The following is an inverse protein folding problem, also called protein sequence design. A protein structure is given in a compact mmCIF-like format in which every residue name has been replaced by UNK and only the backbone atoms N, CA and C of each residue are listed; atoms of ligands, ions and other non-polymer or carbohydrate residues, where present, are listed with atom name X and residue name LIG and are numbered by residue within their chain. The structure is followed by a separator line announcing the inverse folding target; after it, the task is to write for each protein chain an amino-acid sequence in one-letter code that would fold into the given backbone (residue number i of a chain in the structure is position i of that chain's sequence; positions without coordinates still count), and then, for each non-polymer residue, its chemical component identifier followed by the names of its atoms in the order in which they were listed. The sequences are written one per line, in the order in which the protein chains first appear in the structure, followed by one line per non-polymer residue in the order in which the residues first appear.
data_IF_455247069335
#
_entry.id   IF_455247069335
#
_cell.length_a   1.000
_cell.length_b   1.000
_cell.length_c   1.000
_cell.angle_alpha   90.00
_cell.angle_beta   90.00
_cell.angle_gamma   90.00
#
_symmetry.space_group_name_H-M   'P 1'
#
loop_
_entity.id
_entity.type
_entity.pdbx_description
1 polymer ?
#
# COMPACT_ATOMS: atom_id res chain seq x y z
N UNK A 1 25.84 8.22 -5.78
CA UNK A 1 26.04 9.10 -6.93
C UNK A 1 27.44 9.34 -7.79
N UNK A 2 28.63 8.62 -7.27
CA UNK A 2 29.79 8.78 -7.25
C UNK A 2 30.60 10.13 -7.47
N UNK A 3 29.33 11.59 -7.07
CA UNK A 3 30.49 12.60 -7.07
C UNK A 3 31.20 13.06 -6.39
N UNK A 4 32.25 14.01 -6.56
CA UNK A 4 33.02 14.52 -5.57
C UNK A 4 33.04 15.85 -4.59
N UNK A 5 31.71 16.06 -4.52
CA UNK A 5 31.28 17.27 -3.69
C UNK A 5 29.78 16.87 -3.67
N UNK A 6 29.81 17.47 -2.34
CA UNK A 6 27.83 17.17 -1.84
C UNK A 6 27.30 18.51 -2.85
N UNK A 7 26.00 17.20 -3.65
CA UNK A 7 24.87 18.11 -4.61
C UNK A 7 23.82 18.43 -3.93
N UNK A 8 23.68 20.14 -4.07
CA UNK A 8 22.21 20.61 -3.82
C UNK A 8 21.14 20.20 -4.18
N UNK A 9 21.44 19.60 -5.46
CA UNK A 9 19.98 19.47 -6.36
C UNK A 9 19.87 17.78 -6.19
N UNK A 10 18.50 17.13 -6.42
CA UNK A 10 18.44 16.01 -6.38
C UNK A 10 18.76 15.49 -8.02
N UNK A 11 19.63 14.17 -7.94
CA UNK A 11 19.96 13.50 -9.02
C UNK A 11 18.86 13.01 -9.66
N UNK A 12 17.84 13.49 -9.37
CA UNK A 12 16.53 12.95 -9.90
C UNK A 12 15.30 13.07 -8.87
N UNK A 13 13.87 13.14 -10.08
CA UNK A 13 12.64 12.82 -9.29
C UNK A 13 12.15 12.20 -8.75
N UNK A 14 11.32 11.81 -7.32
CA UNK A 14 11.42 10.74 -6.91
C UNK A 14 10.44 9.70 -7.95
N UNK A 15 9.36 10.19 -8.99
CA UNK A 15 8.83 9.41 -10.24
C UNK A 15 9.68 9.19 -10.95
N UNK A 16 11.31 9.57 -10.87
CA UNK A 16 12.05 8.56 -11.69
C UNK A 16 12.36 7.53 -10.81
N UNK A 17 12.47 7.63 -9.61
CA UNK A 17 12.81 6.01 -8.96
C UNK A 17 11.88 5.15 -8.75
N UNK A 18 10.67 5.90 -8.80
CA UNK A 18 9.52 4.74 -9.44
C UNK A 18 9.31 4.30 -10.32
N UNK A 19 9.72 4.84 -12.04
CA UNK A 19 9.94 4.26 -12.96
C UNK A 19 10.95 3.52 -13.17
N UNK A 20 11.87 3.60 -12.47
CA UNK A 20 13.22 2.39 -12.23
C UNK A 20 13.11 1.42 -11.97
N UNK A 21 12.35 0.96 -10.75
CA UNK A 21 11.76 0.10 -10.16
C UNK A 21 10.99 -0.55 -10.93
N UNK A 22 9.87 -0.12 -11.45
CA UNK A 22 9.24 -0.84 -12.18
C UNK A 22 9.94 -1.58 -13.45
N UNK A 23 10.75 -0.71 -13.98
CA UNK A 23 11.71 -1.65 -14.83
C UNK A 23 12.76 -2.24 -15.15
N UNK A 24 13.50 -2.50 -13.66
CA UNK A 24 14.27 -3.33 -12.81
C UNK A 24 13.84 -4.37 -12.54
N UNK A 25 12.15 -4.16 -12.36
CA UNK A 25 11.30 -5.42 -11.39
C UNK A 25 12.10 -6.12 -10.48
N UNK A 26 11.30 -7.41 -9.95
CA UNK A 26 11.61 -8.00 -8.47
C UNK A 26 13.34 -8.31 -8.51
N UNK A 27 13.79 -9.61 -9.90
CA UNK A 27 15.08 -9.52 -10.08
C UNK A 27 16.15 -8.59 -10.12
N UNK A 28 16.11 -7.15 -10.42
CA UNK A 28 17.15 -6.39 -10.28
C UNK A 28 16.98 -5.89 -8.72
N UNK A 29 16.10 -5.56 -8.43
CA UNK A 29 16.32 -5.54 -6.93
C UNK A 29 16.93 -6.01 -5.91
N UNK A 30 16.73 -7.68 -6.17
CA UNK A 30 17.64 -8.99 -5.52
C UNK A 30 19.03 -8.74 -6.51
N UNK A 31 19.41 -8.11 -7.26
CA UNK A 31 21.08 -7.96 -7.85
C UNK A 31 21.36 -6.85 -6.64
N UNK A 32 20.64 -5.52 -6.70
CA UNK A 32 21.13 -4.42 -6.36
C UNK A 32 21.38 -5.01 -4.80
N UNK A 33 20.58 -5.87 -4.27
CA UNK A 33 20.55 -6.81 -2.87
C UNK A 33 21.85 -7.36 -2.32
N UNK A 34 21.98 -8.25 -3.66
CA UNK A 34 22.76 -9.04 -3.68
C UNK A 34 24.81 -8.14 -3.70
N UNK A 35 24.73 -6.93 -4.90
CA UNK A 35 26.07 -6.31 -4.88
C UNK A 35 26.19 -5.25 -3.89
N UNK A 36 25.15 -5.24 -2.86
CA UNK A 36 25.38 -4.63 -1.78
C UNK A 36 25.82 -5.03 -0.57
N UNK A 37 25.77 -6.22 -0.27
CA UNK A 37 26.15 -7.36 0.35
C UNK A 37 27.77 -7.18 0.48
N UNK A 38 27.26 -7.69 -1.20
CA UNK A 38 28.93 -8.42 -1.73
C UNK A 38 30.12 -7.18 -1.94
N UNK A 39 29.62 -5.66 -1.89
CA UNK A 39 30.48 -4.74 -1.40
C UNK A 39 30.77 -4.55 0.57
N UNK A 40 30.24 -4.97 0.85
CA UNK A 40 30.35 -4.83 2.18
C UNK A 40 30.80 -6.21 2.92
N UNK A 41 31.73 -7.12 2.04
CA UNK A 41 32.13 -7.89 2.15
C UNK A 41 32.68 -9.13 3.23
N UNK A 42 33.43 -8.88 4.46
CA UNK A 42 33.35 -9.82 5.53
C UNK A 42 32.27 -9.38 6.37
N UNK A 43 31.47 -7.96 6.70
CA UNK A 43 30.46 -7.76 7.09
C UNK A 43 29.26 -8.16 6.71
N UNK A 44 29.09 -8.34 5.73
CA UNK A 44 28.18 -9.19 5.10
C UNK A 44 28.20 -10.91 5.17
N UNK A 45 29.63 -10.93 5.54
CA UNK A 45 29.47 -12.96 6.13
C UNK A 45 29.64 -13.36 7.42
N UNK A 46 28.81 -12.57 8.17
CA UNK A 46 28.35 -12.52 9.33
C UNK A 46 27.35 -13.79 9.46
N UNK A 47 27.96 -15.24 10.12
CA UNK A 47 26.85 -16.26 10.16
C UNK A 47 25.42 -16.05 10.91
N UNK A 48 25.48 -15.15 12.03
CA UNK A 48 25.21 -14.74 13.11
C UNK A 48 24.18 -13.48 12.62
N UNK A 49 22.74 -13.70 12.39
CA UNK A 49 21.73 -12.89 11.90
C UNK A 49 20.42 -12.31 13.33
N UNK A 50 20.31 -11.37 12.80
CA UNK A 50 18.63 -10.69 13.74
C UNK A 50 17.66 -10.92 12.69
N UNK A 51 16.20 -11.09 12.62
CA UNK A 51 15.12 -11.12 12.22
C UNK A 51 14.54 -10.70 12.75
N UNK A 52 14.32 -8.88 12.27
CA UNK A 52 12.85 -8.29 12.49
C UNK A 52 11.95 -8.18 11.46
N UNK A 53 10.52 -7.94 11.73
CA UNK A 53 9.25 -7.93 11.10
C UNK A 53 8.92 -6.67 11.60
N UNK A 54 8.60 -5.67 10.39
CA UNK A 54 8.43 -4.32 10.54
C UNK A 54 7.57 -3.94 9.39
N UNK A 55 6.54 -2.67 9.48
CA UNK A 55 5.56 -2.67 8.41
C UNK A 55 6.14 -1.47 7.85
N UNK A 56 6.28 -1.41 6.39
CA UNK A 56 6.54 -0.82 5.27
C UNK A 56 5.64 0.26 4.78
N UNK A 57 5.37 1.00 5.69
CA UNK A 57 3.88 1.93 5.32
C UNK A 57 3.82 2.58 4.27
N UNK A 58 2.93 2.73 3.42
CA UNK A 58 2.26 3.26 2.12
C UNK A 58 2.00 5.06 2.26
N UNK A 59 2.00 5.29 1.65
CA UNK A 59 1.97 6.73 1.45
C UNK A 59 0.23 6.48 0.89
N UNK A 60 -0.79 6.46 2.13
CA UNK A 60 -1.99 6.63 1.55
C UNK A 60 -2.80 7.44 2.59
N UNK A 61 -3.77 8.14 2.25
CA UNK A 61 -4.47 9.30 3.17
C UNK A 61 -5.04 8.05 4.11
N UNK A 62 -5.31 7.97 5.31
CA UNK A 62 -5.85 7.19 6.26
C UNK A 62 -7.48 6.52 5.83
N UNK A 63 -7.74 5.68 5.74
CA UNK A 63 -8.68 5.50 5.08
C UNK A 63 -10.09 5.46 5.51
N UNK A 64 -11.03 6.12 5.21
CA UNK A 64 -12.74 5.92 5.74
C UNK A 64 -13.62 5.40 4.29
N UNK A 65 -14.58 4.32 4.34
CA UNK A 65 -15.46 4.30 3.44
C UNK A 65 -15.68 5.20 2.53
N UNK A 66 -15.71 5.99 3.54
CA UNK A 66 -16.56 7.72 2.80
C UNK A 66 -15.69 8.68 1.85
N UNK A 67 -14.40 7.82 1.98
CA UNK A 67 -13.18 8.64 1.66
C UNK A 67 -12.33 8.19 0.16
N UNK A 68 -13.34 6.93 0.61
CA UNK A 68 -13.03 5.79 -0.75
C UNK A 68 -14.04 5.75 -1.24
N UNK A 69 -15.30 5.78 -1.48
CA UNK A 69 -16.50 6.19 -2.31
C UNK A 69 -16.03 8.05 -3.17
N UNK A 70 -15.48 8.54 -2.42
CA UNK A 70 -15.29 9.94 -2.74
C UNK A 70 -14.32 9.72 -3.84
N UNK A 71 -13.35 9.20 -3.89
CA UNK A 71 -12.66 8.62 -4.72
C UNK A 71 -12.65 8.06 -6.13
N UNK A 72 -13.82 7.05 -5.57
CA UNK A 72 -14.19 6.42 -6.36
C UNK A 72 -15.31 7.44 -7.76
N UNK A 73 -15.88 8.02 -7.31
CA UNK A 73 -16.79 9.28 -7.65
C UNK A 73 -15.73 10.13 -8.87
N UNK A 74 -15.03 10.66 -8.26
CA UNK A 74 -13.77 11.42 -9.65
C UNK A 74 -12.79 10.52 -9.98
N UNK A 75 -12.54 9.51 -9.70
CA UNK A 75 -12.05 8.69 -10.67
C UNK A 75 -13.57 7.97 -12.21
N UNK A 76 -14.59 8.04 -11.41
CA UNK A 76 -15.64 7.80 -12.64
C UNK A 76 -15.53 8.98 -12.96
N UNK A 77 -15.88 9.67 -13.03
CA UNK A 77 -16.13 11.24 -13.65
C UNK A 77 -14.86 11.74 -14.56
N UNK A 78 -13.28 11.32 -14.28
CA UNK A 78 -12.09 11.11 -14.80
C UNK A 78 -12.25 10.16 -16.38
N UNK A 79 -12.79 9.15 -15.86
CA UNK A 79 -13.07 8.01 -16.86
C UNK A 79 -14.03 8.51 -17.86
N UNK A 80 -15.13 9.19 -17.48
CA UNK A 80 -15.85 9.51 -18.21
C UNK A 80 -15.80 10.63 -18.99
N UNK A 81 -15.15 11.02 -18.72
CA UNK A 81 -14.99 12.78 -19.23
C UNK A 81 -13.45 12.08 -20.23
N UNK A 82 -12.59 11.22 -20.15
CA UNK A 82 -11.48 10.72 -21.05
C UNK A 82 -12.39 10.02 -22.56
N UNK A 83 -13.11 9.19 -22.32
CA UNK A 83 -14.29 8.30 -22.91
C UNK A 83 -14.77 8.93 -23.95
N UNK A 84 -15.58 10.19 -22.97
CA UNK A 84 -16.85 11.32 -23.98
C UNK A 84 -18.07 10.78 -23.74
N UNK A 85 -17.72 10.30 -22.38
CA UNK A 85 -19.29 9.77 -21.85
C UNK A 85 -20.07 10.78 -21.60
N UNK A 86 -21.58 10.84 -22.05
CA UNK A 86 -22.66 11.57 -21.31
C UNK A 86 -22.53 11.08 -20.15
N UNK A 87 -21.86 12.37 -18.87
CA UNK A 87 -22.80 11.73 -17.37
C UNK A 87 -24.33 12.75 -17.01
N UNK A 88 -24.69 11.33 -16.48
CA UNK A 88 -26.06 12.35 -16.36
C UNK A 88 -26.40 13.57 -15.48
N UNK A 89 -25.07 13.47 -14.39
CA UNK A 89 -24.84 14.49 -13.27
C UNK A 89 -23.56 14.75 -12.96
N UNK A 90 -23.02 15.39 -12.77
CA UNK A 90 -21.94 15.77 -12.38
C UNK A 90 -21.54 15.90 -10.46
N UNK A 91 -22.91 15.50 -9.64
CA UNK A 91 -22.52 15.65 -8.17
C UNK A 91 -22.36 16.82 -7.95
N UNK A 92 -21.32 17.47 -8.39
CA UNK A 92 -20.63 18.53 -7.62
C UNK A 92 -21.32 19.22 -6.27
N UNK A 93 -22.15 19.73 -6.62
CA UNK A 93 -22.80 20.92 -5.35
C UNK A 93 -23.26 20.38 -4.23
N UNK A 94 -23.71 19.00 -4.88
CA UNK A 94 -24.19 17.80 -3.93
C UNK A 94 -23.15 17.28 -3.12
N UNK A 95 -22.25 16.85 -3.71
CA UNK A 95 -21.05 16.52 -2.75
C UNK A 95 -20.11 17.25 -1.89
N UNK A 96 -20.43 18.28 -2.16
CA UNK A 96 -19.97 19.73 -1.58
C UNK A 96 -21.02 20.03 0.05
N UNK A 97 -21.76 19.54 -0.28
CA UNK A 97 -22.71 19.49 1.03
C UNK A 97 -22.86 18.81 1.80
N UNK A 98 -22.54 16.99 1.28
CA UNK A 98 -22.76 15.98 1.94
C UNK A 98 -21.50 16.09 2.51
N UNK A 99 -20.09 16.73 2.13
CA UNK A 99 -18.92 16.87 2.61
C UNK A 99 -19.01 17.90 3.81
N UNK A 100 -19.69 18.94 3.97
CA UNK A 100 -20.52 19.72 5.29
C UNK A 100 -21.10 19.03 5.88
N UNK A 101 -21.94 18.42 5.46
CA UNK A 101 -22.89 17.14 6.64
C UNK A 101 -22.02 16.02 7.27
N UNK A 102 -20.77 15.50 6.48
CA UNK A 102 -19.94 14.96 7.08
C UNK A 102 -18.40 15.39 7.90
N UNK A 103 -18.71 16.68 8.42
CA UNK A 103 -18.02 17.59 9.65
C UNK A 103 -18.27 16.99 10.83
N UNK A 104 -17.39 16.91 11.92
CA UNK A 104 -17.70 16.78 13.31
C UNK A 104 -18.62 16.02 13.54
N UNK A 105 -18.11 14.34 12.45
CA UNK A 105 -19.06 13.33 12.78
C UNK A 105 -18.89 12.67 14.23
N UNK A 106 -17.93 13.21 15.10
CA UNK A 106 -17.67 12.58 16.22
C UNK A 106 -18.62 13.20 17.02
N UNK A 107 -19.34 14.51 17.00
CA UNK A 107 -19.93 15.17 18.07
C UNK A 107 -21.70 14.58 17.99
N UNK A 108 -22.20 14.31 18.96
CA UNK A 108 -22.84 12.99 18.81
C UNK A 108 -24.64 13.72 18.28
N UNK A 109 -24.61 14.54 18.50
CA UNK A 109 -26.06 15.59 17.25
C UNK A 109 -25.47 15.60 15.96
N UNK A 110 -24.24 15.37 15.61
CA UNK A 110 -23.78 15.54 13.75
C UNK A 110 -23.54 14.15 13.46
N UNK A 111 -23.81 12.73 14.38
CA UNK A 111 -23.57 11.86 14.39
C UNK A 111 -24.47 10.99 13.27
N UNK A 112 -25.53 10.53 12.98
CA UNK A 112 -26.65 10.64 12.40
C UNK A 112 -27.16 11.22 10.98
N UNK A 113 -26.75 12.68 10.79
CA UNK A 113 -26.54 13.36 9.57
C UNK A 113 -25.09 13.09 8.75
N UNK A 114 -24.16 13.01 9.73
CA UNK A 114 -22.98 11.99 9.05
C UNK A 114 -22.92 10.97 8.53
N UNK A 115 -23.91 9.82 8.72
CA UNK A 115 -24.24 8.66 8.48
C UNK A 115 -25.19 8.61 7.29
N UNK A 116 -25.95 9.66 7.28
CA UNK A 116 -26.74 9.57 6.28
C UNK A 116 -26.37 10.23 4.83
N UNK A 117 -25.16 11.01 5.03
CA UNK A 117 -24.11 11.91 3.94
C UNK A 117 -23.36 10.44 3.42
N UNK A 118 -22.44 9.97 4.08
CA UNK A 118 -22.44 8.44 4.09
C UNK A 118 -22.67 7.66 3.11
N UNK A 119 -23.85 7.16 3.54
CA UNK A 119 -25.06 6.42 2.51
C UNK A 119 -25.36 7.32 0.89
N UNK A 120 -25.28 8.27 1.26
CA UNK A 120 -25.60 9.10 -0.07
C UNK A 120 -24.45 9.18 -1.18
N UNK A 121 -23.19 9.03 -0.74
CA UNK A 121 -21.85 9.39 -1.05
C UNK A 121 -21.98 7.61 -1.94
N UNK A 122 -22.18 6.81 -1.01
CA UNK A 122 -22.25 5.57 -1.69
C UNK A 122 -22.89 5.33 -2.67
N UNK A 123 -24.41 5.30 -2.18
CA UNK A 123 -25.48 5.68 -3.47
C UNK A 123 -25.24 6.00 -4.84
N UNK A 124 -24.07 7.40 -4.50
CA UNK A 124 -23.48 8.51 -5.72
C UNK A 124 -22.40 7.42 -6.37
N UNK A 125 -21.73 7.01 -5.22
CA UNK A 125 -20.63 5.74 -6.21
C UNK A 125 -20.62 4.94 -6.96
N UNK A 126 -21.86 4.37 -6.34
CA UNK A 126 -22.49 3.16 -7.17
C UNK A 126 -23.26 3.57 -8.26
N UNK A 127 -23.76 4.13 -8.14
CA UNK A 127 -25.17 4.90 -9.60
C UNK A 127 -23.93 5.36 -10.73
N UNK A 128 -22.72 6.15 -10.25
CA UNK A 128 -21.69 6.25 -11.68
C UNK A 128 -20.92 4.92 -11.44
N UNK A 129 -20.66 4.23 -10.82
CA UNK A 129 -19.87 2.71 -11.52
C UNK A 129 -21.29 1.46 -12.59
N UNK A 130 -22.12 1.86 -12.24
CA UNK A 130 -23.24 0.58 -12.64
C UNK A 130 -23.47 2.26 -14.12
N UNK A 131 -23.45 3.47 -14.58
CA UNK A 131 -22.80 4.00 -15.54
C UNK A 131 -21.95 3.76 -16.37
N UNK A 132 -20.90 3.86 -15.60
CA UNK A 132 -19.94 3.35 -16.42
C UNK A 132 -19.66 2.17 -17.35
N UNK A 133 -20.38 0.96 -16.61
CA UNK A 133 -20.82 -0.36 -17.44
C UNK A 133 -21.28 -0.27 -18.37
N UNK A 134 -22.41 0.89 -18.32
CA UNK A 134 -23.44 0.38 -19.39
C UNK A 134 -22.85 1.17 -20.88
N UNK A 135 -22.07 2.24 -20.44
CA UNK A 135 -22.12 3.03 -21.51
C UNK A 135 -20.18 2.64 -22.44
N UNK A 136 -19.46 1.72 -21.62
CA UNK A 136 -18.14 1.19 -21.94
C UNK A 136 -17.86 0.63 -22.53
N UNK A 137 -17.57 -0.23 -23.97
CA UNK A 137 -17.75 -0.95 -24.40
C UNK A 137 -17.23 -2.37 -23.74
N UNK A 138 -17.73 -3.80 -23.45
CA UNK A 138 -17.37 -5.11 -23.36
C UNK A 138 -15.90 -4.98 -23.13
N UNK A 139 -14.73 -4.79 -23.76
CA UNK A 139 -13.35 -4.50 -23.81
C UNK A 139 -12.87 -3.51 -23.54
N UNK A 140 -12.64 -3.20 -22.40
CA UNK A 140 -12.23 -1.43 -21.96
C UNK A 140 -11.26 -1.54 -20.82
N UNK A 141 -10.27 -0.75 -20.69
CA UNK A 141 -9.03 -0.71 -20.32
C UNK A 141 -9.58 -0.47 -19.11
N UNK A 142 -10.33 -0.32 -18.42
CA UNK A 142 -10.87 0.64 -16.96
C UNK A 142 -11.68 -0.65 -16.45
N UNK A 143 -11.54 -2.17 -17.00
CA UNK A 143 -11.79 -3.46 -16.03
C UNK A 143 -11.86 -3.58 -14.84
N UNK A 144 -10.78 -3.50 -14.72
CA UNK A 144 -10.07 -3.96 -13.59
C UNK A 144 -9.92 -2.59 -12.49
N UNK A 145 -10.37 -1.33 -12.63
CA UNK A 145 -11.08 -0.03 -12.06
C UNK A 145 -12.19 -0.54 -11.64
N UNK A 146 -13.33 -0.43 -12.45
CA UNK A 146 -14.57 -1.00 -12.16
C UNK A 146 -15.14 -2.07 -11.10
N UNK A 147 -13.94 -3.12 -11.61
CA UNK A 147 -14.01 -4.52 -10.57
C UNK A 147 -13.40 -3.97 -8.98
N UNK A 148 -12.73 -3.49 -8.95
CA UNK A 148 -11.89 -2.83 -7.86
C UNK A 148 -12.92 -1.64 -6.92
N UNK A 149 -13.92 -1.33 -7.86
CA UNK A 149 -14.51 -0.37 -7.06
C UNK A 149 -16.02 -0.47 -6.29
N UNK A 150 -16.20 -1.85 -7.60
CA UNK A 150 -17.15 -2.66 -6.85
C UNK A 150 -16.87 -3.45 -5.65
N UNK A 151 -15.81 -3.80 -5.29
CA UNK A 151 -15.08 -4.82 -4.43
C UNK A 151 -15.48 -3.59 -2.96
N UNK A 152 -14.83 -2.03 -3.04
CA UNK A 152 -14.64 -1.40 -2.48
C UNK A 152 -16.23 -1.01 -1.90
N UNK A 153 -17.41 -0.92 -2.55
CA UNK A 153 -18.81 -0.50 -2.72
C UNK A 153 -19.66 -1.72 -1.76
N UNK A 154 -18.84 -3.04 -2.06
CA UNK A 154 -19.90 -3.99 -0.84
C UNK A 154 -18.94 -3.96 -0.04
N UNK A 155 -17.98 -3.62 0.26
CA UNK A 155 -17.11 -4.26 1.46
C UNK A 155 -17.52 -3.74 2.76
N UNK A 156 -17.42 -4.07 3.59
CA UNK A 156 -17.96 -4.09 5.47
C UNK A 156 -16.80 -4.11 6.28
N UNK A 157 -17.32 -3.40 7.42
CA UNK A 157 -16.09 -3.10 8.72
C UNK A 157 -15.28 -4.68 8.72
N UNK A 158 -15.79 -5.83 9.33
CA UNK A 158 -15.05 -6.69 9.56
C UNK A 158 -14.67 -7.55 8.17
N UNK A 159 -15.33 -7.06 6.88
CA UNK A 159 -14.37 -8.15 6.28
C UNK A 159 -13.08 -8.28 6.06
N UNK A 160 -11.90 -9.69 5.46
CA UNK A 160 -11.28 -10.15 5.78
C UNK A 160 -10.67 -9.25 4.34
N UNK A 161 -9.78 -9.07 3.89
CA UNK A 161 -9.07 -8.63 2.64
C UNK A 161 -9.37 -7.46 2.38
N UNK A 162 -10.16 -6.36 3.14
CA UNK A 162 -10.46 -5.38 2.41
C UNK A 162 -9.82 -4.60 2.29
N UNK A 163 -9.81 -3.42 1.61
CA UNK A 163 -9.64 -2.85 0.50
C UNK A 163 -9.76 -1.16 1.14
N UNK A 164 -8.24 -0.51 1.09
CA UNK A 164 -7.56 0.83 2.50
C UNK A 164 -7.76 1.87 1.29
N UNK A 165 -6.71 1.45 -0.20
CA UNK A 165 -6.42 2.59 -0.77
C UNK A 165 -7.11 1.61 -2.73
N UNK A 166 -7.35 3.02 -3.67
CA UNK A 166 -8.02 2.63 -4.80
C UNK A 166 -6.81 2.39 -5.37
N UNK A 167 -5.20 3.04 -5.25
CA UNK A 167 -4.21 3.47 -5.94
C UNK A 167 -2.80 2.18 -5.54
N UNK A 168 -3.25 1.84 -4.28
CA UNK A 168 -2.34 0.20 -4.33
C UNK A 168 -3.81 -0.41 -3.07
N UNK A 169 -4.01 -1.10 -3.54
CA UNK A 169 -5.13 -1.94 -3.20
C UNK A 169 -4.80 -2.97 -2.48
N UNK A 170 -3.02 -3.48 -2.20
CA UNK A 170 -2.24 -4.91 -1.69
C UNK A 170 -2.26 -4.23 -0.19
N UNK A 171 -2.20 -2.87 -0.13
CA UNK A 171 -2.20 -2.30 1.09
C UNK A 171 -3.08 -2.67 2.53
N UNK A 172 -2.40 -3.57 3.76
CA UNK A 172 -3.09 -4.43 4.86
C UNK A 172 -3.40 -2.94 5.83
N UNK A 173 -3.91 -3.36 6.04
CA UNK A 173 -4.40 -2.64 7.74
C UNK A 173 -3.73 -4.01 9.05
N UNK A 174 -2.42 -2.78 9.69
CA UNK A 174 -1.83 -3.88 10.04
C UNK A 174 -1.75 -2.74 11.99
N UNK A 175 -2.34 -3.94 12.87
CA UNK A 175 -2.19 -3.15 14.13
C UNK A 175 -1.08 -3.75 14.80
N UNK A 176 -0.36 -2.67 15.66
CA UNK A 176 1.14 -3.30 16.42
C UNK A 176 0.63 -2.85 17.57
N UNK A 177 -0.30 -2.16 18.16
CA UNK A 177 -0.82 -2.18 20.07
C UNK A 177 -0.03 -1.42 20.05
N UNK A 178 0.55 -0.24 19.55
CA UNK A 178 0.98 1.17 19.86
C UNK A 178 0.09 1.98 20.27
N UNK A 179 0.38 2.68 21.40
CA UNK A 179 -0.64 3.62 22.10
C UNK A 179 -1.26 4.45 21.37
N UNK A 180 -0.29 5.36 20.78
CA UNK A 180 -0.09 6.70 19.58
C UNK A 180 -0.61 6.23 18.04
N UNK A 181 -0.09 5.22 17.76
CA UNK A 181 -0.83 4.53 16.27
C UNK A 181 -1.12 2.95 16.14
N UNK A 182 -2.38 2.82 16.61
CA UNK A 182 -3.35 2.09 16.35
C UNK A 182 -3.07 1.21 15.59
N UNK A 183 -3.34 1.74 14.15
CA UNK A 183 -3.31 1.18 13.25
C UNK A 183 -2.07 1.85 11.95
N UNK A 184 -1.60 1.07 10.92
CA UNK A 184 -0.26 1.05 10.50
C UNK A 184 -0.89 0.59 8.50
N UNK A 185 -1.30 1.61 7.82
CA UNK A 185 -1.20 0.78 6.32
C UNK A 185 -0.24 0.83 5.51
N UNK A 186 0.29 -1.03 5.59
CA UNK A 186 1.44 -1.20 4.53
C UNK A 186 1.23 -2.58 4.81
N UNK A 187 2.64 -2.91 4.03
CA UNK A 187 2.72 -4.41 4.34
C UNK A 187 3.90 -4.78 5.13
N UNK A 188 3.75 -6.02 5.83
CA UNK A 188 4.99 -6.77 6.56
C UNK A 188 5.96 -7.03 5.95
N UNK A 189 7.40 -6.09 6.24
CA UNK A 189 8.70 -6.73 5.58
C UNK A 189 9.51 -7.10 6.54
N UNK A 190 9.72 -8.35 6.79
CA UNK A 190 11.34 -9.60 7.33
C UNK A 190 12.43 -8.83 7.14
N UNK A 191 13.09 -8.29 7.96
CA UNK A 191 14.69 -7.58 7.82
C UNK A 191 15.59 -8.51 8.25
N UNK A 192 16.16 -9.10 7.65
CA UNK A 192 17.23 -9.77 7.79
C UNK A 192 18.84 -9.15 7.98
N UNK A 193 19.37 -8.81 8.90
CA UNK A 193 20.80 -7.94 9.28
C UNK A 193 21.37 -9.17 9.91
N UNK A 194 23.46 -8.63 9.92
CA UNK A 194 23.97 -9.26 10.51
C UNK A 194 24.62 -8.89 11.76
N UNK A 195 24.12 -9.71 13.54
CA UNK A 195 23.87 -9.19 14.19
C UNK A 195 25.20 -8.31 14.83
N UNK A 196 26.21 -8.46 14.34
CA UNK A 196 27.78 -7.34 14.55
C UNK A 196 27.95 -6.26 13.94
N UNK A 197 27.46 -6.23 12.63
CA UNK A 197 27.76 -4.96 11.70
C UNK A 197 26.28 -4.40 11.12
N UNK A 198 25.56 -5.26 11.48
CA UNK A 198 24.13 -4.66 11.16
C UNK A 198 23.60 -4.60 9.80
N UNK A 199 24.49 -5.62 8.86
CA UNK A 199 24.58 -5.41 7.40
C UNK A 199 23.16 -6.22 6.80
N UNK A 200 22.34 -5.28 5.92
CA UNK A 200 20.95 -6.13 5.78
C UNK A 200 21.24 -6.83 4.50
N UNK A 201 21.28 -8.35 5.26
CA UNK A 201 21.41 -9.26 3.92
C UNK A 201 19.91 -10.11 3.44
N UNK A 202 18.82 -9.54 3.62
CA UNK A 202 17.39 -10.50 3.14
C UNK A 202 16.89 -8.88 3.75
N UNK A 203 15.83 -8.89 3.04
CA UNK A 203 14.57 -8.05 2.89
C UNK A 203 13.23 -8.67 1.88
N UNK A 204 12.29 -9.47 2.73
CA UNK A 204 11.10 -9.84 2.16
C UNK A 204 9.87 -9.34 2.73
N UNK A 205 8.68 -9.08 1.61
CA UNK A 205 7.56 -8.30 1.97
C UNK A 205 6.55 -9.61 2.01
N UNK A 206 5.53 -9.73 2.85
CA UNK A 206 4.90 -10.13 2.79
C UNK A 206 3.15 -9.65 3.17
N UNK A 207 2.32 -10.66 2.88
CA UNK A 207 0.88 -10.55 3.45
C UNK A 207 1.12 -10.28 4.76
N UNK A 208 -0.12 -10.25 5.57
CA UNK A 208 -0.34 -9.86 6.90
C UNK A 208 -0.06 -11.35 7.55
N UNK A 209 0.65 -11.81 7.21
CA UNK A 209 1.06 -13.02 7.82
C UNK A 209 1.80 -13.22 9.23
N UNK A 210 1.57 -13.73 9.94
CA UNK A 210 2.07 -14.22 11.15
C UNK A 210 3.26 -14.04 11.32
N UNK A 211 4.53 -13.69 11.80
CA UNK A 211 5.73 -13.23 11.86
C UNK A 211 6.34 -14.79 12.03
N UNK A 212 6.38 -15.62 12.74
CA UNK A 212 6.97 -17.17 12.69
C UNK A 212 6.59 -17.68 11.58
N UNK A 213 5.61 -17.83 10.74
CA UNK A 213 5.50 -18.34 9.17
C UNK A 213 6.14 -17.40 8.50
N UNK A 214 6.77 -16.65 8.59
CA UNK A 214 7.75 -15.83 7.42
C UNK A 214 9.15 -15.84 7.82
N UNK A 215 9.92 -16.81 8.79
CA UNK A 215 10.87 -16.58 9.52
C UNK A 215 12.02 -17.66 8.27
N UNK A 216 10.58 -18.84 7.81
CA UNK A 216 11.97 -19.82 6.77
C UNK A 216 12.13 -19.28 5.63
N UNK A 217 10.88 -18.42 4.87
CA UNK A 217 10.96 -17.41 3.30
C UNK A 217 12.47 -16.79 3.46
N UNK A 218 12.34 -15.97 5.02
CA UNK A 218 13.41 -14.65 5.16
C UNK A 218 14.55 -15.61 5.02
N UNK A 219 15.25 -16.56 5.95
CA UNK A 219 16.32 -16.75 5.94
C UNK A 219 16.68 -17.98 4.39
N UNK A 220 15.26 -18.70 3.97
CA UNK A 220 16.15 -18.98 2.56
C UNK A 220 16.30 -17.80 1.48
N UNK A 221 15.50 -16.60 1.59
CA UNK A 221 16.54 -15.46 0.52
C UNK A 221 17.64 -15.33 1.26
N UNK A 222 17.94 -14.55 2.20
CA UNK A 222 19.24 -14.87 3.25
C UNK A 222 20.32 -15.70 2.50
N UNK A 223 20.20 -17.48 2.56
CA UNK A 223 20.78 -18.20 1.85
C UNK A 223 21.17 -17.84 0.55
N UNK A 224 20.16 -17.51 -0.66
CA UNK A 224 20.40 -17.19 -1.75
C UNK A 224 21.09 -16.48 -1.66
N UNK A 225 21.22 -15.20 -1.09
CA UNK A 225 21.55 -14.02 -1.31
C UNK A 225 23.47 -13.93 -1.32
N UNK A 226 23.88 -14.51 -0.16
CA UNK A 226 25.07 -14.57 0.58
C UNK A 226 25.58 -15.66 0.10
N UNK A 227 24.83 -16.82 -0.29
CA UNK A 227 25.32 -18.81 -0.60
C UNK A 227 25.77 -19.16 0.45
N UNK A 228 25.36 -18.78 1.91
CA UNK A 228 25.64 -19.68 2.62
C UNK A 228 24.63 -19.42 3.76
N UNK A 229 24.28 -20.49 4.52
CA UNK A 229 23.17 -20.42 5.61
C UNK A 229 23.49 -19.97 6.77
N UNK A 230 23.30 -18.96 7.49
CA UNK A 230 23.19 -18.36 8.49
C UNK A 230 23.32 -19.74 9.84
N UNK A 231 24.46 -19.43 10.49
CA UNK A 231 24.55 -20.37 11.77
C UNK A 231 23.68 -20.36 12.84
N UNK A 232 22.95 -19.43 13.09
CA UNK A 232 22.10 -18.68 14.15
C UNK A 232 21.16 -17.37 13.51
N UNK A 233 19.88 -17.67 14.13
CA UNK A 233 19.16 -16.64 13.87
C UNK A 233 18.53 -16.27 15.30
N UNK A 234 18.74 -14.67 15.55
CA UNK A 234 18.25 -14.24 16.55
C UNK A 234 16.74 -13.27 16.10
N UNK A 235 15.61 -13.60 17.06
CA UNK A 235 14.09 -13.26 16.81
C UNK A 235 13.55 -12.97 17.65
N UNK A 236 13.09 -12.21 17.89
CA UNK A 236 11.80 -11.08 18.83
C UNK A 236 10.87 -12.12 19.35
N UNK A 237 10.31 -12.68 20.49
CA UNK A 237 9.52 -13.28 21.45
C UNK A 237 8.04 -13.45 20.64
N UNK A 238 7.88 -12.63 19.87
CA UNK A 238 6.89 -13.00 19.06
C UNK A 238 6.60 -14.09 18.15
N UNK A 239 7.71 -14.41 17.23
CA UNK A 239 7.83 -15.31 16.30
C UNK A 239 7.62 -16.39 16.58
#
# INVERSE_FOLDING_TARGET
SGEKYFATAQPCDASELVHFRYRIGEKGIEMILTESIRINGKDGDDGHVSVDTTVQEKNITFPTDAKLHRKIISKCQKIAEAEGLPVRQSYRRTLKKLGVDQRFRNHPKNKGKARKADRKVKTIAGRLVRELERNLPAANPYQNDIDLFKRVLHQKRGDSGKIYSLHEPDVQCISKGKEHKKYEFGNKVSIVHTQNTGVIVGALSFRNEYDGHTLEKALEQTCRLTAKAPTTATVDRGY
#
